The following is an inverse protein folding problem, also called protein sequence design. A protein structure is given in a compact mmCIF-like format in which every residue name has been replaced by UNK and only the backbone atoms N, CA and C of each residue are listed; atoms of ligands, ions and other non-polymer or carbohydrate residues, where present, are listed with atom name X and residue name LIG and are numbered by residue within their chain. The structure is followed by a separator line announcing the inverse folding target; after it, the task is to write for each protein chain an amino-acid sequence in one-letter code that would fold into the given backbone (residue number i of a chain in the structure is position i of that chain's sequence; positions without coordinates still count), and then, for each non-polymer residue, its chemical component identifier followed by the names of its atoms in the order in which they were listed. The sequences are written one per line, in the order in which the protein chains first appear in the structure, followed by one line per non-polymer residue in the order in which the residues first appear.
data_IF_301502973749
#
_entry.id   IF_301502973749
#
_cell.length_a   1.000
_cell.length_b   1.000
_cell.length_c   1.000
_cell.angle_alpha   90.00
_cell.angle_beta   90.00
_cell.angle_gamma   90.00
#
_symmetry.space_group_name_H-M   'P 1'
#
loop_
_entity.id
_entity.type
_entity.pdbx_description
1 polymer ?
#
# COMPACT_ATOMS: atom_id res chain seq x y z
N UNK A 1 -34.75 24.46 38.38
CA UNK A 1 -34.65 23.41 39.22
C UNK A 1 -33.69 23.10 39.87
N UNK A 2 -32.45 22.67 38.72
CA UNK A 2 -31.17 21.99 39.44
C UNK A 2 -30.61 23.25 40.50
N UNK A 3 -30.52 24.46 40.26
CA UNK A 3 -30.10 24.95 40.93
C UNK A 3 -30.80 26.04 42.21
N UNK A 4 -32.44 25.55 42.47
CA UNK A 4 -33.14 25.90 43.39
C UNK A 4 -32.74 24.31 44.28
N UNK A 5 -31.86 23.68 43.96
CA UNK A 5 -31.75 22.46 45.26
C UNK A 5 -30.25 22.41 45.96
N UNK A 6 -29.51 23.96 45.48
CA UNK A 6 -28.48 24.09 45.88
C UNK A 6 -26.87 23.54 45.67
N UNK A 7 -27.42 22.57 44.27
CA UNK A 7 -26.38 22.01 43.55
C UNK A 7 -25.69 23.66 43.03
N UNK A 8 -24.11 23.55 41.98
CA UNK A 8 -23.69 24.26 41.57
C UNK A 8 -23.80 23.50 39.93
N UNK A 9 -24.54 24.43 39.20
CA UNK A 9 -24.66 23.74 38.01
C UNK A 9 -23.58 23.55 37.08
N UNK A 10 -22.37 24.68 37.36
CA UNK A 10 -21.36 24.84 36.76
C UNK A 10 -20.29 23.90 37.15
N UNK A 11 -20.18 23.15 38.42
CA UNK A 11 -19.79 21.15 38.59
C UNK A 11 -20.44 20.52 38.03
N UNK A 12 -21.85 20.77 37.55
CA UNK A 12 -22.66 19.54 36.76
C UNK A 12 -22.42 19.71 35.26
N UNK A 13 -21.72 21.05 34.66
CA UNK A 13 -21.71 21.15 33.69
C UNK A 13 -20.42 20.41 33.28
N UNK A 14 -19.74 20.93 33.72
CA UNK A 14 -17.70 20.67 34.06
C UNK A 14 -17.65 18.82 34.22
N UNK A 15 -18.79 18.64 35.00
CA UNK A 15 -18.84 17.08 35.33
C UNK A 15 -18.66 16.37 33.78
N UNK A 16 -20.14 16.87 32.91
CA UNK A 16 -20.26 16.00 31.88
C UNK A 16 -19.46 16.58 31.27
N UNK A 17 -19.12 17.88 30.78
CA UNK A 17 -17.89 18.38 29.90
C UNK A 17 -16.27 17.07 29.96
N UNK A 18 -16.09 17.19 31.16
CA UNK A 18 -15.18 16.02 30.95
C UNK A 18 -15.11 14.44 30.36
N UNK A 19 -16.26 13.98 31.04
CA UNK A 19 -16.99 12.81 30.89
C UNK A 19 -17.19 13.02 29.25
N UNK A 20 -17.73 13.79 28.56
CA UNK A 20 -18.19 13.80 27.14
C UNK A 20 -16.17 13.89 26.03
N UNK A 21 -15.31 14.64 26.93
CA UNK A 21 -13.92 15.11 26.32
C UNK A 21 -13.26 13.43 26.50
N UNK A 22 -13.58 12.88 27.57
CA UNK A 22 -12.78 10.89 28.07
C UNK A 22 -13.38 10.18 27.01
N UNK A 23 -14.92 10.23 26.53
CA UNK A 23 -15.52 9.43 25.27
C UNK A 23 -14.76 9.80 24.39
N UNK A 24 -14.77 11.20 23.97
CA UNK A 24 -14.24 11.39 22.56
C UNK A 24 -12.99 11.29 22.19
N UNK A 25 -11.59 11.19 23.30
CA UNK A 25 -10.56 10.79 23.60
C UNK A 25 -9.80 9.43 23.17
N UNK A 26 -11.15 8.58 24.19
CA UNK A 26 -11.41 7.36 23.86
C UNK A 26 -12.04 6.51 22.54
N UNK A 27 -12.66 7.62 21.63
CA UNK A 27 -13.46 6.74 20.40
C UNK A 27 -12.70 7.15 19.02
N UNK A 28 -11.32 8.51 19.23
CA UNK A 28 -10.63 9.64 18.51
C UNK A 28 -10.10 8.26 17.34
N UNK A 29 -9.59 7.66 17.71
CA UNK A 29 -8.87 6.15 16.35
C UNK A 29 -10.11 5.39 15.56
N UNK A 30 -11.29 5.31 16.31
CA UNK A 30 -11.78 4.53 16.08
C UNK A 30 -13.07 5.27 14.56
N UNK A 31 -13.13 6.60 15.32
CA UNK A 31 -13.67 7.81 14.25
C UNK A 31 -13.02 7.99 13.40
N UNK A 32 -11.62 7.96 13.30
CA UNK A 32 -10.79 8.35 12.42
C UNK A 32 -10.59 6.95 11.08
N UNK A 33 -11.07 6.31 11.74
CA UNK A 33 -10.55 4.84 10.91
C UNK A 33 -11.87 4.93 10.11
N UNK A 34 -13.22 5.43 10.76
CA UNK A 34 -14.28 5.38 9.67
C UNK A 34 -14.13 6.52 8.79
N UNK A 35 -13.88 7.82 9.32
CA UNK A 35 -14.01 8.62 8.50
C UNK A 35 -12.77 8.86 7.03
N UNK A 36 -11.66 7.86 7.57
CA UNK A 36 -10.90 7.71 6.39
C UNK A 36 -11.29 6.46 5.55
N UNK A 37 -11.94 5.73 6.09
CA UNK A 37 -12.94 4.64 5.27
C UNK A 37 -13.98 5.19 4.09
N UNK A 38 -14.59 6.20 4.68
CA UNK A 38 -15.35 6.77 4.00
C UNK A 38 -14.48 7.73 3.06
N UNK A 39 -13.57 8.07 3.29
CA UNK A 39 -12.52 8.95 1.91
C UNK A 39 -12.36 7.81 0.97
N UNK A 40 -11.73 6.94 1.58
CA UNK A 40 -11.44 5.75 0.71
C UNK A 40 -12.17 5.31 -0.53
N UNK A 41 -13.76 5.06 0.14
CA UNK A 41 -14.44 4.72 -0.95
C UNK A 41 -15.01 5.61 -1.78
N UNK A 42 -15.07 7.24 -1.64
CA UNK A 42 -15.65 7.81 -2.31
C UNK A 42 -14.10 8.18 -3.47
N UNK A 43 -12.80 8.59 -3.07
CA UNK A 43 -11.20 9.10 -3.92
C UNK A 43 -11.21 7.53 -4.40
N UNK A 44 -11.19 6.56 -3.83
CA UNK A 44 -10.83 5.35 -5.21
C UNK A 44 -9.64 5.29 -4.98
N UNK A 45 -8.81 6.01 -4.35
CA UNK A 45 -6.95 5.36 -4.49
C UNK A 45 -6.82 3.97 -4.51
N UNK A 46 -7.41 3.12 -4.37
CA UNK A 46 -7.57 1.61 -4.94
C UNK A 46 -8.89 1.39 -4.65
N UNK A 47 -8.80 -0.19 -5.45
CA UNK A 47 -10.09 -0.54 -5.62
C UNK A 47 -9.91 -1.72 -5.21
N UNK A 48 -11.21 -3.05 -4.92
CA UNK A 48 -11.14 -4.22 -4.72
C UNK A 48 -10.95 -5.08 -5.81
N UNK A 49 -9.49 -5.78 -5.63
CA UNK A 49 -8.99 -6.32 -7.00
C UNK A 49 -7.47 -5.54 -7.27
N UNK A 50 -7.27 -4.36 -6.90
CA UNK A 50 -6.00 -4.32 -6.79
C UNK A 50 -4.86 -4.88 -5.84
N UNK A 51 -3.76 -4.94 -6.61
CA UNK A 51 -2.48 -5.19 -5.80
C UNK A 51 -1.78 -4.21 -5.18
N UNK A 52 -1.55 -4.08 -4.25
CA UNK A 52 -0.81 -2.46 -3.18
C UNK A 52 0.25 -3.14 -2.60
N UNK A 53 0.88 -1.87 -1.82
CA UNK A 53 1.38 -1.84 -1.00
C UNK A 53 1.52 -0.92 -0.11
N UNK A 54 1.34 -1.52 1.03
CA UNK A 54 0.63 -0.51 1.96
C UNK A 54 1.70 -1.16 3.74
N UNK A 55 2.55 0.49 3.91
CA UNK A 55 4.32 -0.41 4.68
C UNK A 55 5.12 -1.55 4.06
N UNK A 56 5.19 -2.52 5.08
CA UNK A 56 6.20 -3.42 4.71
C UNK A 56 4.85 -4.74 3.99
N UNK A 57 3.18 -4.36 3.87
CA UNK A 57 2.67 -5.00 3.27
C UNK A 57 2.11 -5.09 2.43
N UNK A 58 2.26 -6.26 1.12
CA UNK A 58 1.99 -6.15 -0.06
C UNK A 58 0.67 -7.28 -0.04
N UNK A 59 0.03 -6.81 -1.06
CA UNK A 59 -0.87 -7.73 -1.85
C UNK A 59 -1.95 -7.25 -2.57
N UNK A 60 -2.96 -8.68 -2.45
CA UNK A 60 -4.46 -8.26 -3.35
C UNK A 60 -5.70 -7.24 -2.53
N UNK A 61 -5.79 -6.45 -2.98
CA UNK A 61 -7.47 -5.82 -2.10
C UNK A 61 -8.07 -7.04 -2.05
N UNK A 62 -8.75 -7.07 -0.97
CA UNK A 62 -10.21 -8.75 -1.36
C UNK A 62 -10.96 -7.53 -0.55
N UNK A 63 -11.34 -6.55 0.32
CA UNK A 63 -12.25 -5.90 0.92
C UNK A 63 -12.16 -4.27 1.23
N UNK A 64 -12.91 -3.77 1.03
CA UNK A 64 -12.89 -2.71 1.43
C UNK A 64 -13.88 -2.11 2.53
N UNK A 65 -13.66 -1.94 4.11
CA UNK A 65 -14.67 -1.65 4.76
C UNK A 65 -14.95 -0.38 5.63
N UNK A 66 -15.28 -0.22 6.34
CA UNK A 66 -15.86 1.49 7.31
C UNK A 66 -14.52 1.97 7.58
N UNK A 67 -14.09 0.45 8.51
CA UNK A 67 -13.22 0.75 9.72
C UNK A 67 -11.91 0.39 9.35
N UNK A 68 -11.64 -0.77 8.36
CA UNK A 68 -10.60 -1.44 7.95
C UNK A 68 -10.74 -1.55 6.58
N UNK A 69 -9.30 -2.06 5.96
CA UNK A 69 -9.34 -2.93 4.45
C UNK A 69 -8.91 -4.09 4.89
N UNK A 70 -8.82 -4.97 4.03
CA UNK A 70 -8.45 -6.63 4.19
C UNK A 70 -7.59 -6.45 2.72
N UNK A 71 -6.22 -7.06 2.92
CA UNK A 71 -5.51 -7.24 1.74
C UNK A 71 -5.28 -8.91 2.24
N UNK A 72 -4.58 -9.73 0.76
CA UNK A 72 -4.31 -11.26 1.02
C UNK A 72 -2.98 -11.51 0.41
N UNK A 73 -2.10 -11.65 0.98
CA UNK A 73 -0.84 -11.76 0.59
C UNK A 73 -0.48 -12.89 -0.30
N UNK A 74 0.32 -12.96 -0.93
CA UNK A 74 1.38 -13.94 -1.98
C UNK A 74 0.86 -15.31 -0.78
N UNK A 75 1.40 -15.44 0.45
CA UNK A 75 1.51 -16.27 0.96
C UNK A 75 0.00 -16.87 1.75
N UNK A 76 -0.79 -16.50 1.51
CA UNK A 76 -2.28 -16.49 1.28
C UNK A 76 -3.08 -16.05 2.97
N UNK A 77 -2.23 -14.90 3.22
CA UNK A 77 -2.37 -14.43 4.62
C UNK A 77 -3.13 -13.56 4.00
N UNK A 78 -4.41 -13.37 5.13
CA UNK A 78 -5.32 -12.10 5.43
C UNK A 78 -4.88 -10.84 6.34
N UNK A 79 -4.77 -10.00 5.64
CA UNK A 79 -3.80 -8.53 6.86
C UNK A 79 -4.78 -8.13 7.38
N UNK A 80 -5.37 -7.18 8.06
CA UNK A 80 -6.62 -6.31 8.29
C UNK A 80 -5.72 -5.11 8.71
N UNK A 81 -5.91 -4.14 8.30
CA UNK A 81 -5.46 -2.84 8.32
C UNK A 81 -6.46 -1.80 8.34
N UNK A 82 -6.55 -0.79 9.73
CA UNK A 82 -7.03 0.34 10.00
C UNK A 82 -7.31 1.24 9.06
N UNK A 83 -8.35 1.84 8.40
CA UNK A 83 -7.76 2.81 7.28
C UNK A 83 -7.58 4.27 7.44
N UNK A 84 -7.56 4.62 9.14
CA UNK A 84 -6.25 5.48 9.58
C UNK A 84 -5.13 5.22 9.00
N UNK A 85 -4.69 4.12 9.51
CA UNK A 85 -3.27 3.65 9.05
C UNK A 85 -3.13 3.99 7.49
N UNK A 86 -3.64 3.56 6.85
CA UNK A 86 -3.42 3.26 5.28
C UNK A 86 -3.41 4.91 4.70
N UNK A 87 -4.49 5.75 5.11
CA UNK A 87 -4.51 7.27 4.73
C UNK A 87 -3.36 7.77 4.91
N UNK A 88 -2.47 7.44 6.46
CA UNK A 88 -1.43 7.98 6.78
C UNK A 88 -0.06 7.93 6.43
N UNK A 89 -0.31 6.96 5.80
CA UNK A 89 0.97 6.49 5.23
C UNK A 89 1.21 6.42 3.88
N UNK A 90 2.65 6.16 3.54
CA UNK A 90 2.62 5.97 1.93
C UNK A 90 2.46 4.57 1.12
N UNK A 91 1.70 4.49 0.42
CA UNK A 91 0.93 3.59 -0.31
C UNK A 91 1.23 3.29 -2.31
N UNK A 92 1.69 2.29 -2.04
CA UNK A 92 1.94 2.17 -3.68
C UNK A 92 0.79 1.63 -4.71
N UNK A 93 0.27 1.77 -5.46
CA UNK A 93 -0.75 0.59 -5.76
C UNK A 93 -0.28 0.41 -7.32
N UNK A 94 0.11 -0.76 -7.63
CA UNK A 94 0.77 -1.35 -8.75
C UNK A 94 -0.37 -1.94 -10.26
N UNK A 95 -1.67 -2.19 -9.49
CA UNK A 95 -2.70 -2.01 -10.59
C UNK A 95 -3.10 -0.65 -11.17
N UNK A 96 -2.86 0.50 -10.41
CA UNK A 96 -3.50 1.77 -11.07
C UNK A 96 -2.84 2.56 -12.32
N UNK A 97 -1.71 1.67 -12.94
CA UNK A 97 -1.59 1.88 -14.23
C UNK A 97 -1.64 1.11 -15.08
N UNK A 98 -1.58 1.16 -16.29
CA UNK A 98 -1.39 -0.34 -17.32
C UNK A 98 -0.27 -0.51 -17.93
N UNK A 99 0.71 -0.10 -17.37
CA UNK A 99 2.22 -0.10 -17.59
C UNK A 99 3.11 -0.51 -16.47
N UNK A 100 3.75 -1.93 -16.27
CA UNK A 100 5.19 -1.40 -14.84
C UNK A 100 6.16 -1.88 -15.55
N UNK A 101 7.54 -0.96 -15.17
CA UNK A 101 8.31 -1.28 -15.50
C UNK A 101 9.17 -2.09 -14.24
N UNK A 102 9.08 -3.95 -14.99
CA UNK A 102 10.35 -4.57 -14.19
C UNK A 102 11.37 -4.70 -14.66
N UNK A 103 12.58 -5.06 -13.93
CA UNK A 103 13.58 -5.20 -13.75
C UNK A 103 14.05 -6.42 -13.19
N UNK A 104 14.83 -6.76 -13.90
CA UNK A 104 14.93 -8.51 -13.85
C UNK A 104 16.59 -8.61 -13.81
N UNK A 105 17.57 -8.94 -12.90
CA UNK A 105 18.81 -8.79 -12.85
C UNK A 105 18.84 -10.31 -13.07
N UNK A 106 20.03 -10.07 -14.05
CA UNK A 106 20.50 -11.88 -14.84
C UNK A 106 22.05 -11.46 -14.43
N UNK A 107 22.63 -12.67 -13.07
CA UNK A 107 24.06 -13.18 -13.36
C UNK A 107 24.40 -13.74 -14.54
N UNK A 108 25.98 -13.53 -15.36
CA UNK A 108 26.32 -14.56 -16.28
C UNK A 108 27.53 -14.52 -16.00
N UNK A 109 28.35 -15.44 -16.05
CA UNK A 109 30.07 -15.67 -15.53
C UNK A 109 30.65 -14.47 -16.51
N UNK A 110 32.05 -14.49 -16.13
CA UNK A 110 32.78 -13.78 -16.33
C UNK A 110 33.60 -13.67 -17.80
N UNK A 111 33.60 -15.33 -18.16
CA UNK A 111 34.17 -15.82 -19.60
C UNK A 111 33.04 -15.34 -20.57
N UNK A 112 31.83 -15.03 -20.61
CA UNK A 112 30.71 -15.43 -21.25
C UNK A 112 30.82 -13.74 -22.62
N UNK A 113 30.53 -13.93 -23.34
CA UNK A 113 30.67 -12.84 -24.54
C UNK A 113 29.55 -12.51 -24.11
N UNK A 114 29.33 -11.24 -23.88
CA UNK A 114 28.70 -9.72 -23.45
C UNK A 114 27.40 -8.94 -24.62
N UNK A 115 28.34 -9.72 -25.53
CA UNK A 115 26.96 -9.01 -27.20
C UNK A 115 26.40 -9.97 -27.34
N UNK A 116 26.59 -11.03 -27.29
CA UNK A 116 25.74 -12.31 -27.38
C UNK A 116 24.74 -12.42 -25.81
N UNK A 117 25.10 -12.48 -25.02
CA UNK A 117 24.08 -12.54 -23.68
C UNK A 117 23.03 -11.50 -24.26
N UNK A 118 23.85 -10.31 -24.74
CA UNK A 118 22.60 -9.13 -24.40
C UNK A 118 21.47 -9.52 -25.56
N UNK A 119 21.96 -9.85 -26.68
CA UNK A 119 21.06 -10.38 -27.64
C UNK A 119 19.88 -11.11 -27.81
N UNK A 120 20.98 -12.66 -26.74
CA UNK A 120 19.67 -13.48 -26.57
C UNK A 120 18.37 -12.94 -25.47
N UNK A 121 19.22 -12.14 -24.18
CA UNK A 121 17.79 -11.63 -23.17
C UNK A 121 17.46 -10.95 -24.15
N UNK A 122 17.59 -9.67 -24.87
CA UNK A 122 16.79 -9.12 -25.83
C UNK A 122 15.80 -9.85 -26.38
N UNK A 123 16.34 -10.58 -27.46
CA UNK A 123 15.23 -11.81 -27.96
C UNK A 123 14.37 -12.30 -27.22
N UNK A 124 14.49 -12.69 -26.37
CA UNK A 124 13.86 -13.86 -25.36
C UNK A 124 13.15 -12.56 -24.92
N UNK A 125 13.13 -11.47 -24.69
CA UNK A 125 11.91 -10.45 -23.67
C UNK A 125 11.02 -9.78 -24.77
N UNK A 126 11.54 -9.63 -25.71
CA UNK A 126 10.65 -9.39 -27.15
C UNK A 126 9.65 -10.26 -27.53
N UNK A 127 10.27 -11.98 -27.32
CA UNK A 127 9.30 -12.63 -27.95
C UNK A 127 8.44 -12.68 -26.52
N UNK A 128 8.40 -13.00 -25.07
CA UNK A 128 7.50 -12.83 -24.24
C UNK A 128 6.09 -12.01 -24.45
N UNK A 129 5.37 -12.75 -24.39
CA UNK A 129 3.74 -12.12 -24.86
C UNK A 129 3.33 -10.98 -23.86
N UNK A 130 3.76 -11.03 -22.80
CA UNK A 130 3.63 -9.73 -21.93
C UNK A 130 4.46 -8.48 -21.88
N UNK A 131 5.56 -8.84 -22.71
CA UNK A 131 6.83 -7.63 -23.04
C UNK A 131 5.64 -6.65 -24.10
N UNK A 132 5.68 -5.31 -23.93
CA UNK A 132 5.42 -3.93 -24.61
C UNK A 132 5.74 -3.91 -25.80
N UNK A 133 5.99 -3.20 -26.66
CA UNK A 133 6.67 -2.84 -27.48
C UNK A 133 7.18 -1.31 -27.38
N UNK A 134 6.69 -1.09 -27.07
CA UNK A 134 6.50 0.84 -26.96
C UNK A 134 6.38 0.94 -25.05
N UNK A 135 7.24 1.35 -24.31
CA UNK A 135 8.85 1.38 -24.19
C UNK A 135 8.87 0.00 -24.82
N UNK A 136 10.32 -0.13 -25.55
CA UNK A 136 11.31 -1.24 -25.74
C UNK A 136 11.65 -1.50 -24.89
N UNK A 137 12.15 -3.14 -24.54
CA UNK A 137 12.95 -3.58 -23.42
C UNK A 137 13.98 -2.97 -23.29
N UNK A 138 15.38 -3.10 -22.68
CA UNK A 138 16.16 -2.75 -22.65
C UNK A 138 17.35 -3.74 -21.94
N UNK A 139 18.33 -3.97 -22.29
CA UNK A 139 19.39 -4.55 -21.74
C UNK A 139 21.01 -3.77 -21.38
N UNK A 140 21.04 -3.70 -20.32
CA UNK A 140 22.38 -3.02 -19.91
C UNK A 140 22.94 -3.93 -18.89
N UNK A 141 24.48 -3.80 -19.26
CA UNK A 141 25.45 -4.22 -18.15
C UNK A 141 24.96 -3.42 -16.89
N UNK A 142 24.67 -3.83 -15.82
CA UNK A 142 24.29 -2.65 -14.40
C UNK A 142 26.04 -2.82 -13.64
N UNK A 143 26.33 -4.15 -13.59
CA UNK A 143 28.04 -3.78 -12.54
C UNK A 143 28.64 -5.30 -12.83
N UNK A 144 29.76 -5.16 -12.08
CA UNK A 144 30.77 -5.95 -12.13
C UNK A 144 30.21 -7.10 -10.66
N UNK A 145 29.44 -8.11 -10.26
CA UNK A 145 29.43 -8.18 -9.59
C UNK A 145 30.87 -9.15 -8.49
N UNK A 146 31.17 -9.69 -7.46
CA UNK A 146 31.59 -10.77 -6.96
C UNK A 146 32.20 -11.73 -7.86
N UNK A 147 31.14 -12.27 -8.22
CA UNK A 147 31.19 -13.52 -9.35
C UNK A 147 30.81 -13.78 -10.55
N UNK A 148 29.96 -12.49 -10.60
CA UNK A 148 29.46 -12.70 -12.02
C UNK A 148 28.95 -11.25 -12.52
N UNK A 149 28.97 -11.31 -13.73
CA UNK A 149 28.66 -9.78 -14.14
C UNK A 149 27.20 -9.53 -14.60
N UNK A 150 26.55 -8.26 -13.98
CA UNK A 150 25.17 -8.55 -13.75
C UNK A 150 24.40 -7.42 -15.13
N UNK A 151 23.56 -8.26 -15.46
CA UNK A 151 22.43 -7.73 -16.47
C UNK A 151 21.11 -7.14 -16.10
#
# INVERSE_FOLDING_TARGET
LVSSLGFSTAGIIAGFSAVALAIALALKDSLGSLANGVIIIFTKPFKKGDYVQINEYDGLVQDIRLFNTKILTYSNEEIIIPNSEILSTKMINYSAMPLRRVVIDVPVPYDADTGKVREIILNSLTEYKYTVKAPAPSVVLKEYGASALMF
#
